data_IF_102395056790
#
_entry.id   IF_102395056790
#
_cell.length_a   1.000
_cell.length_b   1.000
_cell.length_c   1.000
_cell.angle_alpha   90.00
_cell.angle_beta   90.00
_cell.angle_gamma   90.00
#
_symmetry.space_group_name_H-M   'P 1'
#
loop_
_entity.id
_entity.type
_entity.pdbx_description
1 polymer ?
#
# COMPACT_ATOMS: atom_id res chain seq x y z
N UNK A 1 0.61 -9.56 -8.57
CA UNK A 1 0.55 -8.67 -7.55
C UNK A 1 -0.78 -8.92 -6.58
N UNK A 2 -0.63 -9.73 -5.74
CA UNK A 2 -2.02 -10.27 -5.00
C UNK A 2 -2.16 -10.38 -3.47
N UNK A 3 -0.68 -9.59 -2.96
CA UNK A 3 -0.71 -9.98 -1.56
C UNK A 3 0.49 -8.31 -1.34
N UNK A 4 -0.43 -8.05 0.19
CA UNK A 4 0.62 -6.65 0.64
C UNK A 4 2.33 -6.92 0.79
N UNK A 5 2.70 -8.03 0.64
CA UNK A 5 4.13 -8.63 0.72
C UNK A 5 4.59 -7.98 -0.74
N UNK A 6 3.63 -8.78 -2.11
CA UNK A 6 3.59 -7.69 -3.47
C UNK A 6 4.15 -6.37 -3.43
N UNK A 7 3.09 -5.66 -3.06
CA UNK A 7 3.07 -4.24 -2.99
C UNK A 7 4.35 -3.80 -2.09
N UNK A 8 4.69 -4.03 -1.16
CA UNK A 8 6.33 -3.45 -0.85
C UNK A 8 7.32 -4.31 -1.38
N UNK A 9 7.67 -5.34 -2.17
CA UNK A 9 8.62 -5.57 -3.09
C UNK A 9 8.47 -4.51 -4.26
N UNK A 10 7.81 -4.05 -4.92
CA UNK A 10 7.35 -3.37 -6.02
C UNK A 10 7.97 -2.05 -5.56
N UNK A 11 7.36 -1.33 -4.13
CA UNK A 11 7.69 -0.19 -3.76
C UNK A 11 9.77 -0.36 -3.78
N UNK A 12 9.91 -1.26 -3.00
CA UNK A 12 11.42 -1.56 -2.86
C UNK A 12 12.11 -1.67 -3.82
N UNK A 13 11.62 -1.58 -5.38
CA UNK A 13 12.33 -1.94 -6.65
C UNK A 13 12.78 -0.55 -7.00
N UNK A 14 11.71 0.35 -6.50
CA UNK A 14 11.90 2.20 -6.64
C UNK A 14 12.61 2.98 -5.26
N UNK A 15 13.39 1.97 -4.46
CA UNK A 15 13.91 2.84 -3.12
C UNK A 15 13.04 2.92 -2.02
N UNK A 16 11.74 2.61 -1.91
CA UNK A 16 11.02 2.69 -0.48
C UNK A 16 10.74 1.47 -0.52
N UNK A 17 11.05 1.74 1.18
CA UNK A 17 10.91 1.24 1.95
C UNK A 17 10.12 1.46 3.69
N UNK A 18 9.01 1.34 3.65
CA UNK A 18 8.22 2.31 4.44
C UNK A 18 7.79 1.56 6.01
N UNK A 19 8.20 1.92 6.85
CA UNK A 19 8.05 1.37 8.38
C UNK A 19 7.88 2.25 9.26
N UNK A 20 6.88 2.87 9.58
CA UNK A 20 6.37 4.11 11.29
C UNK A 20 6.23 3.23 12.43
N UNK A 21 5.41 1.84 12.13
CA UNK A 21 5.19 1.30 13.71
C UNK A 21 3.40 1.40 13.52
N UNK A 22 2.95 2.36 12.93
CA UNK A 22 1.60 2.46 12.49
C UNK A 22 1.16 2.02 11.06
N UNK A 23 0.03 0.83 11.32
CA UNK A 23 -0.18 0.15 9.97
C UNK A 23 -0.75 0.60 8.98
N UNK A 24 -1.69 1.32 9.30
CA UNK A 24 -2.43 2.70 8.49
C UNK A 24 -1.73 3.14 7.80
N UNK A 25 -0.71 4.23 8.71
CA UNK A 25 -0.22 5.19 8.18
C UNK A 25 0.82 4.37 6.95
N UNK A 26 1.13 3.82 7.07
CA UNK A 26 2.40 2.46 6.13
C UNK A 26 1.34 2.37 4.64
N UNK A 27 -0.01 2.49 5.31
CA UNK A 27 -0.54 1.93 3.86
C UNK A 27 -0.95 3.13 2.98
N UNK A 28 -1.21 4.15 4.05
CA UNK A 28 -1.75 5.46 3.41
C UNK A 28 -0.49 6.34 2.61
N UNK A 29 0.86 6.00 3.13
CA UNK A 29 1.48 6.34 2.41
C UNK A 29 2.10 5.79 1.33
N UNK A 30 1.85 4.62 1.30
CA UNK A 30 2.11 3.27 0.21
C UNK A 30 1.39 3.67 -1.00
N UNK A 31 0.30 4.31 -0.97
CA UNK A 31 -0.55 4.42 -1.72
C UNK A 31 -0.75 5.80 -2.40
N UNK A 32 0.16 6.72 -1.87
CA UNK A 32 0.53 8.15 -2.45
C UNK A 32 1.77 7.77 -2.84
N UNK A 33 2.36 6.76 -2.20
CA UNK A 33 3.87 6.58 -3.63
C UNK A 33 3.83 5.68 -4.77
N UNK A 34 2.71 4.75 -4.40
CA UNK A 34 2.24 4.25 -5.92
C UNK A 34 1.44 5.28 -6.72
N UNK A 35 0.59 6.21 -6.70
CA UNK A 35 0.05 7.34 -7.35
C UNK A 35 1.39 8.40 -8.02
N UNK A 36 2.24 8.66 -6.99
CA UNK A 36 3.78 9.08 -7.53
C UNK A 36 4.18 8.57 -8.69
N UNK A 37 4.52 7.25 -8.65
CA UNK A 37 5.29 6.47 -9.48
C UNK A 37 4.28 6.07 -10.84
N UNK A 38 3.05 6.07 -10.48
CA UNK A 38 2.00 6.44 -12.07
C UNK A 38 2.05 7.00 -12.48
N UNK A 39 1.74 8.33 -11.68
CA UNK A 39 2.29 9.92 -12.44
C UNK A 39 3.21 10.58 -13.20
N UNK A 40 4.45 9.89 -12.63
CA UNK A 40 5.91 9.82 -13.41
C UNK A 40 6.11 9.02 -14.21
N UNK A 41 5.13 8.00 -14.71
CA UNK A 41 5.24 6.95 -15.53
C UNK A 41 6.07 6.02 -15.56
N UNK A 42 6.55 5.93 -14.05
CA UNK A 42 7.68 4.45 -13.47
C UNK A 42 6.59 3.56 -13.56
N UNK A 43 5.31 2.83 -13.08
CA UNK A 43 4.40 2.24 -13.51
C UNK A 43 3.52 1.89 -14.81
N UNK A 44 3.06 0.85 -14.77
CA UNK A 44 1.88 1.23 -15.59
C UNK A 44 0.60 1.11 -15.06
N UNK A 45 -0.59 1.55 -15.86
CA UNK A 45 -1.86 1.56 -15.00
C UNK A 45 -2.60 0.55 -14.37
N UNK A 46 -2.17 -0.91 -15.24
CA UNK A 46 -2.27 -2.07 -14.98
C UNK A 46 -1.34 -2.73 -13.09
N UNK A 47 -0.82 -2.42 -13.15
CA UNK A 47 0.43 -2.58 -11.88
C UNK A 47 0.16 -1.74 -10.78
N UNK A 48 -0.35 -0.19 -11.34
CA UNK A 48 -1.04 0.69 -10.28
C UNK A 48 -2.00 0.68 -9.21
N UNK A 49 -3.33 -0.20 -10.84
CA UNK A 49 -4.53 -0.70 -9.83
C UNK A 49 -4.43 -1.89 -9.18
N UNK A 50 -3.48 -2.95 -9.43
CA UNK A 50 -3.63 -3.99 -9.16
C UNK A 50 -2.82 -3.59 -7.63
N UNK A 51 -2.25 -2.98 -7.34
CA UNK A 51 -1.27 -2.24 -6.61
C UNK A 51 -2.44 -1.52 -5.27
N UNK A 52 -2.67 -0.84 -5.98
CA UNK A 52 -4.03 0.24 -4.94
C UNK A 52 -4.84 -0.66 -4.42
N UNK A 53 -5.79 -2.00 -5.45
CA UNK A 53 -6.87 -2.75 -4.71
C UNK A 53 -5.98 -3.51 -3.74
N UNK A 54 -5.23 -4.16 -3.51
CA UNK A 54 -4.26 -4.82 -2.28
C UNK A 54 -4.14 -4.05 -1.01
N UNK A 55 -3.51 -2.69 -1.45
CA UNK A 55 -3.82 -2.02 -0.27
C UNK A 55 -5.38 -1.46 0.41
N UNK A 56 -6.07 -0.86 -0.69
CA UNK A 56 -7.09 -1.16 0.14
C UNK A 56 -7.78 -2.15 0.59
N UNK A 57 -7.87 -2.96 0.57
CA UNK A 57 -7.88 -4.27 1.36
C UNK A 57 -7.39 -4.44 2.52
N UNK A 58 -6.27 -4.18 2.40
CA UNK A 58 -5.32 -4.72 3.71
C UNK A 58 -5.29 -2.93 4.57
N UNK A 59 -5.99 -1.79 4.11
CA UNK A 59 -6.63 -0.96 5.15
C UNK A 59 -7.59 -1.21 5.22
N UNK A 60 -8.78 -1.63 4.72
CA UNK A 60 -10.21 -1.86 5.52
C UNK A 60 -9.67 -3.16 6.71
N UNK A 61 -9.16 -4.29 6.17
CA UNK A 61 -8.81 -5.12 7.10
C UNK A 61 -8.05 -4.26 8.66
N UNK A 62 -7.12 -3.85 8.58
CA UNK A 62 -6.69 -2.81 9.52
C UNK A 62 -7.32 -2.01 10.32
N UNK A 63 -8.13 -0.99 9.99
CA UNK A 63 -9.62 -0.45 10.43
C UNK A 63 -10.35 -1.07 10.86
N UNK A 64 -11.30 -2.41 10.33
CA UNK A 64 -11.98 -3.16 11.13
C UNK A 64 -11.31 -3.93 12.19
N UNK A 65 -9.76 -4.10 12.31
CA UNK A 65 -9.49 -4.85 13.71
C UNK A 65 -8.63 -3.86 14.51
N UNK A 66 -8.95 -2.38 14.19
CA UNK A 66 -8.71 -1.47 15.72
C UNK A 66 -10.07 -1.32 15.87
N UNK A 67 -11.08 -1.54 15.09
CA UNK A 67 -12.59 -1.55 15.82
C UNK A 67 -12.62 -2.50 17.26
N UNK A 68 -12.39 -3.65 16.33
CA UNK A 68 -12.22 -4.36 17.82
C UNK A 68 -11.65 -4.75 18.92
N UNK A 69 -10.43 -3.50 19.19
CA UNK A 69 -10.06 -3.43 20.49
C UNK A 69 -10.85 -2.40 21.15
N UNK A 70 -11.58 -1.01 20.38
CA UNK A 70 -12.61 -0.10 21.15
C UNK A 70 -13.15 -0.24 21.76
N UNK A 71 -13.93 -1.65 21.71
CA UNK A 71 -15.05 -2.11 22.77
C UNK A 71 -14.43 -2.95 24.05
#
# INVERSE_FOLDING_TARGET
MNTFYDVQQLLKTFGHIVYFGDRELEIEFMLDELKELYMNHMIEKEQWARAAAVLRKELEQTKNGRDFYKG
#
